data_IF_046071248507
#
_entry.id   IF_046071248507
#
_cell.length_a   1.000
_cell.length_b   1.000
_cell.length_c   1.000
_cell.angle_alpha   90.00
_cell.angle_beta   90.00
_cell.angle_gamma   90.00
#
_symmetry.space_group_name_H-M   'P 1'
#
loop_
_entity.id
_entity.type
_entity.pdbx_description
1 polymer ?
#
# COMPACT_ATOMS: atom_id res chain seq x y z
N UNK A 1 -5.80 -3.70 17.31
CA UNK A 1 -5.01 -3.09 16.59
C UNK A 1 -5.59 -2.19 15.32
N UNK A 2 -6.70 -2.71 14.90
CA UNK A 2 -6.92 -1.31 13.62
C UNK A 2 -7.30 -0.26 14.78
N UNK A 3 -8.16 -0.28 15.47
CA UNK A 3 -8.50 0.93 16.01
C UNK A 3 -7.28 2.06 16.62
N UNK A 4 -5.91 1.47 16.85
CA UNK A 4 -5.29 2.52 17.46
C UNK A 4 -4.13 2.72 16.38
N UNK A 5 -4.70 2.57 14.94
CA UNK A 5 -4.02 2.77 13.66
C UNK A 5 -4.83 4.25 13.27
N UNK A 6 -6.56 4.11 13.57
CA UNK A 6 -7.13 4.88 12.97
C UNK A 6 -7.34 6.31 13.96
N UNK A 7 -7.20 5.74 15.22
CA UNK A 7 -7.07 7.05 16.54
C UNK A 7 -5.79 7.71 16.44
N UNK A 8 -4.29 7.09 16.42
CA UNK A 8 -3.20 7.23 16.26
C UNK A 8 -3.41 8.70 14.51
N UNK A 9 -3.95 8.23 13.13
CA UNK A 9 -4.07 9.19 12.34
C UNK A 9 -4.90 10.14 12.37
N UNK A 10 -6.16 10.18 12.89
CA UNK A 10 -6.60 10.96 13.76
C UNK A 10 -6.42 12.15 14.13
N UNK A 11 -5.21 11.55 15.58
CA UNK A 11 -4.66 12.57 15.86
C UNK A 11 -3.47 13.41 15.64
N UNK A 12 -2.84 12.49 14.08
CA UNK A 12 -1.74 13.38 13.26
C UNK A 12 -3.14 14.49 12.20
N UNK A 13 -3.78 13.80 12.13
CA UNK A 13 -4.71 14.81 10.74
C UNK A 13 -5.47 15.97 11.46
N UNK A 14 -5.93 16.00 12.83
CA UNK A 14 -6.14 17.26 13.52
C UNK A 14 -5.16 18.38 14.39
N UNK A 15 -3.92 17.54 13.76
CA UNK A 15 -2.58 18.40 14.24
C UNK A 15 -2.54 19.99 13.43
N UNK A 16 -2.82 20.92 13.29
CA UNK A 16 -3.34 22.11 12.82
C UNK A 16 -2.01 22.41 12.78
N UNK A 17 -0.66 22.10 13.57
CA UNK A 17 0.72 22.86 13.27
C UNK A 17 1.13 22.61 12.15
N UNK A 18 1.36 20.72 12.56
CA UNK A 18 1.84 19.44 11.46
C UNK A 18 1.32 20.21 10.58
N UNK A 19 -0.01 19.66 10.08
CA UNK A 19 -0.81 20.28 8.52
C UNK A 19 0.28 21.44 7.82
N UNK A 20 -0.04 22.45 8.28
CA UNK A 20 0.18 23.66 7.99
C UNK A 20 1.53 24.04 7.53
N UNK A 21 2.41 22.84 8.22
CA UNK A 21 4.01 22.87 8.26
C UNK A 21 3.99 22.10 7.06
N UNK A 22 3.68 20.66 6.91
CA UNK A 22 3.89 20.01 5.57
C UNK A 22 2.95 20.32 4.19
N UNK A 23 1.86 21.61 4.64
CA UNK A 23 1.85 22.54 3.09
C UNK A 23 2.82 23.07 3.01
N UNK A 24 3.52 24.16 4.03
CA UNK A 24 4.87 25.27 3.39
C UNK A 24 6.07 24.40 3.32
N UNK A 25 6.00 23.09 3.83
CA UNK A 25 7.19 22.65 3.28
C UNK A 25 7.22 22.00 1.59
N UNK A 26 6.44 22.21 0.86
CA UNK A 26 6.40 21.93 -0.05
C UNK A 26 6.78 20.01 -0.69
N UNK A 27 6.91 19.43 -0.24
CA UNK A 27 7.15 17.98 -0.75
C UNK A 27 6.75 18.00 -2.32
N UNK A 28 7.71 16.96 -2.74
CA UNK A 28 6.76 16.55 -4.27
C UNK A 28 6.53 15.03 -4.05
N UNK A 29 7.05 14.16 -2.88
CA UNK A 29 6.10 13.07 -3.24
C UNK A 29 5.86 12.20 -1.59
N UNK A 30 4.95 11.28 -1.27
CA UNK A 30 4.99 10.70 -0.15
C UNK A 30 4.74 9.43 0.28
N UNK A 31 5.72 8.80 0.55
CA UNK A 31 6.31 7.34 0.39
C UNK A 31 5.69 6.56 1.83
N UNK A 32 4.79 5.99 2.04
CA UNK A 32 4.06 5.47 2.75
C UNK A 32 3.59 3.97 3.08
N UNK A 33 3.00 3.13 3.79
CA UNK A 33 2.68 1.45 3.94
C UNK A 33 1.19 1.93 4.10
N UNK A 34 0.29 1.54 2.80
CA UNK A 34 -0.85 2.20 2.76
C UNK A 34 -2.07 1.04 3.56
N UNK A 35 -1.44 0.33 3.96
CA UNK A 35 -2.17 -0.45 4.85
C UNK A 35 -2.44 0.60 6.23
N UNK A 36 -1.94 1.38 6.66
CA UNK A 36 -2.31 2.84 7.46
C UNK A 36 -2.70 3.58 6.67
N UNK A 37 -3.69 3.51 6.36
CA UNK A 37 -4.27 4.95 4.82
C UNK A 37 -3.88 6.41 5.42
N UNK A 38 -3.60 6.64 6.52
CA UNK A 38 -3.19 7.74 6.79
C UNK A 38 -2.21 8.93 5.95
N UNK A 39 -1.13 8.17 4.96
CA UNK A 39 -0.20 8.15 4.67
C UNK A 39 -0.90 8.68 2.53
N UNK A 40 -1.84 8.11 2.64
CA UNK A 40 -2.90 8.29 1.63
C UNK A 40 -3.67 9.52 1.68
N UNK A 41 -4.24 9.32 2.75
CA UNK A 41 -5.50 10.11 3.24
C UNK A 41 -4.18 11.97 2.93
N UNK A 42 -3.13 12.04 3.30
CA UNK A 42 -2.39 13.22 4.16
C UNK A 42 -1.64 13.40 2.02
N UNK A 43 -1.52 12.71 1.24
CA UNK A 43 -1.14 12.38 -0.14
C UNK A 43 -2.47 13.34 -0.83
N UNK A 44 -3.48 12.92 -0.43
CA UNK A 44 -4.96 13.45 -1.54
C UNK A 44 -5.03 14.97 -0.74
N UNK A 45 -4.74 15.16 0.15
CA UNK A 45 -5.20 16.58 0.86
C UNK A 45 -3.92 17.70 0.29
N UNK A 46 -2.40 16.88 0.42
CA UNK A 46 -1.30 17.74 -0.16
C UNK A 46 -1.27 17.36 -1.45
N UNK A 47 -2.23 16.89 -2.47
CA UNK A 47 -2.24 17.32 -3.56
C UNK A 47 -0.50 16.28 -4.31
N UNK A 48 0.05 15.47 -3.79
CA UNK A 48 1.50 15.18 -3.64
C UNK A 48 0.96 13.55 -4.41
N UNK A 49 1.98 13.38 -5.29
CA UNK A 49 1.66 11.51 -5.78
C UNK A 49 2.80 11.19 -4.87
N UNK A 50 1.37 9.76 -4.41
CA UNK A 50 2.23 8.65 -3.51
C UNK A 50 2.66 7.60 -4.27
N UNK A 51 3.80 7.09 -3.35
CA UNK A 51 4.54 5.98 -3.26
C UNK A 51 4.18 5.08 -2.72
N UNK A 52 3.70 3.75 -2.52
CA UNK A 52 3.28 2.21 -1.51
C UNK A 52 4.79 1.57 -1.62
N UNK A 53 4.52 1.35 -0.48
CA UNK A 53 5.82 0.49 0.26
C UNK A 53 5.13 -0.18 1.32
N UNK A 54 4.68 -1.89 0.60
CA UNK A 54 3.46 -2.79 1.25
C UNK A 54 4.05 -3.84 0.63
N UNK A 55 3.58 -5.35 1.56
CA UNK A 55 3.46 -6.60 1.09
C UNK A 55 2.79 -6.69 0.05
N UNK A 56 1.16 -6.38 0.61
CA UNK A 56 -0.23 -6.51 0.13
C UNK A 56 -1.45 -6.01 1.00
N UNK A 57 -2.16 -6.11 0.62
CA UNK A 57 -3.16 -5.25 1.58
C UNK A 57 -3.81 -6.35 1.62
N UNK A 58 -4.97 -6.63 2.88
CA UNK A 58 -5.54 -7.74 3.32
C UNK A 58 -7.06 -7.58 2.27
N UNK A 59 -7.94 -9.02 2.12
CA UNK A 59 -8.59 -8.74 1.20
C UNK A 59 -8.36 -8.07 -0.53
N UNK A 60 -7.38 -8.64 -0.86
CA UNK A 60 -7.04 -8.44 -2.03
C UNK A 60 -7.31 -5.96 -2.77
N UNK A 61 -7.33 -6.07 -1.78
CA UNK A 61 -7.87 -4.30 -1.67
C UNK A 61 -6.83 -3.34 -3.01
N UNK A 62 -5.73 -4.13 -2.45
CA UNK A 62 -4.11 -3.66 -3.40
C UNK A 62 -4.68 -3.81 -4.97
N UNK A 63 -5.46 -5.19 -5.48
CA UNK A 63 -5.44 -5.76 -6.88
C UNK A 63 -6.55 -4.64 -6.93
N UNK A 64 -7.81 -4.87 -6.53
CA UNK A 64 -9.01 -3.76 -7.00
C UNK A 64 -8.15 -1.99 -6.90
N UNK A 65 -7.56 -1.58 -5.87
CA UNK A 65 -7.09 -0.39 -6.31
C UNK A 65 -6.27 -0.26 -7.30
N UNK A 66 -5.23 -1.38 -7.53
CA UNK A 66 -4.19 -1.20 -9.08
C UNK A 66 -5.10 -1.97 -10.46
N UNK A 67 -6.46 -2.33 -10.30
CA UNK A 67 -7.18 -3.24 -10.93
C UNK A 67 -6.05 -4.38 -11.99
N UNK A 68 -5.30 -4.67 -11.20
CA UNK A 68 -4.19 -5.88 -11.25
C UNK A 68 -5.07 -7.29 -11.47
N UNK A 69 -5.01 -8.12 -12.54
CA UNK A 69 -5.88 -9.34 -12.31
C UNK A 69 -5.26 -10.47 -11.45
N UNK A 70 -6.53 -10.85 -11.03
CA UNK A 70 -6.10 -11.85 -9.84
C UNK A 70 -6.92 -13.25 -9.80
N UNK A 71 -6.58 -14.18 -11.45
CA UNK A 71 -7.63 -15.02 -11.35
C UNK A 71 -7.55 -16.17 -10.47
N UNK A 72 -9.11 -16.41 -9.80
CA UNK A 72 -8.96 -17.85 -8.95
C UNK A 72 -8.59 -19.30 -9.47
N UNK A 73 -8.58 -19.41 -10.69
CA UNK A 73 -8.69 -20.31 -11.33
C UNK A 73 -6.96 -21.11 -11.40
N UNK A 74 -5.79 -20.29 -11.14
CA UNK A 74 -4.48 -20.42 -11.21
C UNK A 74 -3.97 -20.55 -10.20
N UNK A 75 -4.43 -18.52 -9.46
CA UNK A 75 -3.85 -17.95 -8.53
C UNK A 75 -4.31 -18.50 -7.00
N UNK A 76 -4.08 -19.14 -5.88
CA UNK A 76 -4.44 -19.78 -4.63
C UNK A 76 -4.74 -18.12 -3.75
N UNK A 77 -5.94 -18.40 -3.28
CA UNK A 77 -6.19 -17.47 -2.19
C UNK A 77 -5.49 -18.04 -1.35
N UNK A 78 -5.11 -17.03 -0.61
CA UNK A 78 -4.40 -16.67 1.09
C UNK A 78 -5.41 -17.65 2.11
N UNK A 79 -4.62 -18.93 2.55
CA UNK A 79 -4.85 -19.41 3.53
C UNK A 79 -5.84 -20.89 3.17
N UNK A 80 -6.02 -20.86 1.54
CA UNK A 80 -6.22 -22.33 1.23
C UNK A 80 -5.17 -23.35 0.78
N UNK A 81 -4.10 -23.10 1.44
CA UNK A 81 -2.95 -24.08 1.03
C UNK A 81 -2.86 -24.45 -0.26
N UNK A 82 -3.47 -24.27 -0.95
CA UNK A 82 -3.57 -24.59 -2.67
C UNK A 82 -2.34 -23.59 -3.46
N UNK A 83 -1.87 -24.27 -4.34
CA UNK A 83 -0.84 -24.22 -5.16
C UNK A 83 -1.51 -23.23 -6.49
N UNK A 84 -0.27 -22.72 -7.24
CA UNK A 84 -0.63 -22.82 -8.80
C UNK A 84 -1.35 -24.11 -9.75
N UNK A 85 -1.13 -25.37 -9.42
CA UNK A 85 -1.49 -26.44 -9.60
C UNK A 85 -2.87 -27.33 -8.94
N UNK A 86 -3.62 -26.35 -9.33
CA UNK A 86 -5.56 -26.84 -8.59
C UNK A 86 -6.16 -28.05 -9.69
N UNK A 87 -6.94 -29.03 -9.01
CA UNK A 87 -7.68 -29.60 -9.40
C UNK A 87 -9.18 -28.58 -10.22
N UNK A 88 -10.16 -29.57 -10.71
CA UNK A 88 -11.44 -28.41 -10.83
C UNK A 88 -11.71 -28.15 -9.20
N UNK A 89 -12.18 -28.84 -8.46
CA UNK A 89 -12.57 -28.86 -7.33
C UNK A 89 -12.12 -27.68 -6.23
N UNK A 90 -10.69 -27.88 -6.17
CA UNK A 90 -9.65 -26.79 -5.64
C UNK A 90 -10.22 -25.54 -6.23
N UNK A 91 -10.40 -25.62 -7.58
CA UNK A 91 -10.64 -23.82 -8.00
C UNK A 91 -11.72 -23.61 -7.89
N UNK A 92 -12.70 -24.38 -7.20
CA UNK A 92 -14.11 -23.54 -7.26
C UNK A 92 -13.89 -23.93 -5.80
N UNK A 93 -13.33 -24.49 -4.72
CA UNK A 93 -13.25 -24.03 -3.46
C UNK A 93 -12.77 -22.73 -3.04
N UNK A 94 -11.50 -22.39 -4.03
CA UNK A 94 -10.45 -21.09 -4.43
C UNK A 94 -11.40 -20.04 -4.65
N UNK A 95 -12.88 -20.29 -5.68
CA UNK A 95 -13.13 -19.07 -5.74
C UNK A 95 -13.93 -18.71 -4.35
N UNK A 96 -14.63 -19.73 -4.27
CA UNK A 96 -15.67 -19.42 -2.59
C UNK A 96 -15.01 -19.00 -1.92
N UNK A 97 -13.63 -18.99 -1.32
CA UNK A 97 -13.07 -19.02 -0.35
C UNK A 97 -12.54 -17.27 -0.82
N UNK A 98 -12.53 -16.84 -1.80
CA UNK A 98 -12.38 -15.10 -2.02
C UNK A 98 -13.87 -14.14 -1.98
N UNK A 99 -15.39 -14.78 -1.46
CA UNK A 99 -16.54 -14.47 -1.43
C UNK A 99 -16.08 -13.76 -0.28
N UNK A 100 -15.83 -14.19 0.97
CA UNK A 100 -15.88 -13.28 2.37
C UNK A 100 -14.96 -12.52 2.41
N UNK A 101 -14.19 -12.18 1.82
CA UNK A 101 -12.97 -11.27 1.97
C UNK A 101 -13.12 -9.79 1.13
N UNK A 102 -14.27 -10.06 0.47
CA UNK A 102 -14.94 -9.03 -0.10
C UNK A 102 -15.78 -8.16 0.96
N UNK A 103 -16.32 -8.69 1.50
CA UNK A 103 -17.25 -7.83 3.00
C UNK A 103 -16.66 -7.59 4.30
N UNK A 104 -15.49 -8.43 4.48
CA UNK A 104 -14.47 -8.05 5.95
C UNK A 104 -13.61 -6.75 5.76
N UNK A 105 -13.53 -6.53 4.65
CA UNK A 105 -12.64 -5.65 4.03
C UNK A 105 -13.21 -4.15 4.06
N UNK A 106 -14.58 -4.22 3.79
CA UNK A 106 -15.53 -2.89 3.85
C UNK A 106 -15.70 -2.41 5.40
N UNK A 107 -15.83 -3.73 6.41
CA UNK A 107 -15.75 -3.42 7.69
C UNK A 107 -14.64 -2.59 8.07
N UNK A 108 -13.52 -3.41 8.14
CA UNK A 108 -11.65 -3.29 8.24
C UNK A 108 -11.62 -1.79 7.76
N UNK A 109 -12.00 -1.23 6.82
CA UNK A 109 -11.67 0.22 6.53
C UNK A 109 -12.67 1.05 6.36
N UNK A 110 -13.63 0.60 7.11
CA UNK A 110 -15.02 1.85 6.97
C UNK A 110 -14.53 3.17 8.19
N UNK A 111 -14.23 2.87 9.43
CA UNK A 111 -13.49 3.90 10.14
C UNK A 111 -12.48 4.57 9.58
N UNK A 112 -11.46 4.31 8.39
CA UNK A 112 -10.87 5.27 7.61
C UNK A 112 -11.16 6.02 6.86
N UNK A 113 -12.35 5.25 5.75
CA UNK A 113 -13.67 5.87 4.88
C UNK A 113 -13.87 7.32 5.77
N UNK A 114 -14.31 7.12 7.15
CA UNK A 114 -15.19 8.43 7.32
C UNK A 114 -14.34 9.53 7.95
N UNK A 115 -13.02 9.08 8.65
CA UNK A 115 -11.83 9.90 8.95
C UNK A 115 -11.36 10.61 7.50
N UNK A 116 -11.34 10.02 6.43
CA UNK A 116 -10.75 10.41 4.95
C UNK A 116 -11.88 11.65 4.86
N UNK A 117 -13.13 11.34 4.96
CA UNK A 117 -14.01 11.88 4.75
C UNK A 117 -14.68 13.83 5.14
N UNK A 118 -14.06 13.22 7.00
CA UNK A 118 -14.36 14.00 7.66
C UNK A 118 -12.98 15.51 7.67
N UNK A 119 -12.03 14.65 7.23
CA UNK A 119 -10.62 15.25 7.32
C UNK A 119 -10.93 16.19 5.85
N UNK A 120 -10.78 15.76 4.82
CA UNK A 120 -11.08 15.98 3.22
C UNK A 120 -12.43 16.97 2.91
N UNK A 121 -13.49 16.77 3.90
CA UNK A 121 -14.81 17.26 3.76
C UNK A 121 -15.70 16.88 2.20
N UNK A 122 -14.90 16.05 2.12
CA UNK A 122 -15.56 15.68 1.02
C UNK A 122 -16.04 13.73 0.70
N UNK A 123 -17.25 13.17 0.81
CA UNK A 123 -17.38 11.84 0.44
C UNK A 123 -16.31 10.94 -0.22
N UNK A 124 -15.43 9.95 0.05
CA UNK A 124 -13.72 9.18 -0.29
C UNK A 124 -14.05 7.93 0.24
N UNK A 125 -14.34 7.01 -0.48
CA UNK A 125 -13.80 5.78 -1.06
C UNK A 125 -12.33 5.56 -0.56
N UNK A 126 -12.21 4.55 0.40
CA UNK A 126 -10.35 3.84 0.40
C UNK A 126 -9.95 3.52 -0.74
N UNK A 127 -10.75 2.93 -1.64
CA UNK A 127 -10.62 2.57 -2.59
C UNK A 127 -9.88 3.94 -3.93
N UNK A 128 -10.55 4.79 -3.63
CA UNK A 128 -10.13 5.77 -4.57
C UNK A 128 -9.02 6.37 -4.00
N UNK A 129 -8.71 6.63 -2.77
CA UNK A 129 -7.51 6.83 -2.06
C UNK A 129 -6.14 5.60 -2.57
N UNK A 130 -6.66 4.35 -2.64
CA UNK A 130 -5.18 3.60 -2.90
C UNK A 130 -5.04 3.88 -4.47
N UNK A 131 -5.98 4.34 -5.26
CA UNK A 131 -6.11 4.74 -6.59
C UNK A 131 -5.15 5.50 -7.11
N UNK A 132 -4.81 6.91 -6.56
CA UNK A 132 -4.08 7.45 -6.52
C UNK A 132 -2.85 7.37 -6.62
N UNK A 133 -2.57 6.15 -6.14
CA UNK A 133 -0.84 5.55 -6.47
C UNK A 133 -0.35 6.06 -7.60
N UNK A 134 1.37 6.18 -7.44
CA UNK A 134 1.53 7.05 -8.41
C UNK A 134 2.73 5.47 -8.74
N UNK A 135 3.22 4.86 -7.84
CA UNK A 135 3.85 3.46 -7.70
C UNK A 135 3.65 2.76 -6.43
N UNK A 136 3.51 1.44 -7.04
CA UNK A 136 3.36 0.08 -5.68
C UNK A 136 4.92 -0.24 -5.62
N UNK A 137 5.64 0.04 -4.43
CA UNK A 137 6.77 -0.74 -4.26
C UNK A 137 6.53 -1.54 -3.21
N UNK A 138 6.12 -2.93 -3.78
CA UNK A 138 5.75 -4.26 -3.78
C UNK A 138 7.09 -5.11 -2.80
N UNK A 139 6.76 -5.74 -1.83
CA UNK A 139 8.06 -6.15 -1.11
C UNK A 139 7.84 -7.49 -1.02
N UNK A 140 8.03 -8.11 -2.10
CA UNK A 140 7.74 -9.42 -2.84
C UNK A 140 8.76 -9.85 -3.96
N UNK A 141 9.09 -11.02 -4.33
CA UNK A 141 9.94 -11.73 -5.06
C UNK A 141 9.16 -12.54 -6.00
N UNK A 142 9.34 -12.73 -7.75
CA UNK A 142 8.45 -13.05 -8.46
C UNK A 142 8.97 -14.88 -7.89
N UNK A 143 10.07 -15.44 -7.23
CA UNK A 143 10.90 -16.52 -6.86
C UNK A 143 9.50 -17.15 -5.57
N UNK A 144 9.00 -16.06 -4.99
CA UNK A 144 7.48 -16.42 -3.95
C UNK A 144 6.58 -16.43 -4.56
N UNK A 145 6.33 -15.78 -5.53
CA UNK A 145 4.71 -14.94 -6.21
C UNK A 145 4.72 -16.03 -7.09
N UNK A 146 3.41 -16.73 -7.13
CA UNK A 146 2.53 -16.97 -8.56
C UNK A 146 2.16 -16.38 -9.61
N UNK A 147 2.72 -16.74 -10.12
CA UNK A 147 2.64 -16.47 -11.85
C UNK A 147 1.36 -15.29 -12.21
N UNK A 148 1.64 -13.95 -12.50
CA UNK A 148 0.16 -13.49 -12.66
C UNK A 148 0.61 -12.12 -13.33
N UNK A 149 -0.06 -11.35 -14.02
CA UNK A 149 -0.29 -9.77 -14.30
C UNK A 149 0.12 -9.15 -13.33
N UNK A 150 1.64 -8.19 -13.91
CA UNK A 150 1.78 -6.92 -12.96
C UNK A 150 1.19 -5.55 -13.60
N UNK A 151 0.78 -4.98 -12.84
CA UNK A 151 0.50 -3.34 -13.77
C UNK A 151 2.11 -2.44 -13.54
N UNK A 152 2.10 -1.67 -15.11
CA UNK A 152 3.21 -1.11 -15.03
C UNK A 152 3.76 -0.22 -13.69
N UNK A 153 2.88 0.17 -13.01
CA UNK A 153 3.18 0.87 -11.84
C UNK A 153 3.59 0.13 -10.69
N UNK A 154 3.21 -1.00 -10.63
CA UNK A 154 3.54 -1.90 -9.84
C UNK A 154 5.43 -2.87 -9.90
N UNK A 155 6.33 -2.37 -8.78
CA UNK A 155 7.51 -2.71 -8.64
C UNK A 155 7.83 -3.84 -8.25
N UNK A 156 7.83 -5.12 -7.94
CA UNK A 156 8.68 -6.29 -6.91
C UNK A 156 9.59 -5.68 -6.54
N UNK A 157 10.26 -5.69 -5.15
CA UNK A 157 11.18 -5.93 -4.32
C UNK A 157 11.53 -6.49 -4.11
N UNK A 158 12.37 -7.32 -3.16
CA UNK A 158 12.68 -8.16 -3.17
C UNK A 158 14.46 -7.75 -2.11
N UNK A 159 14.48 -8.60 -1.16
CA UNK A 159 16.26 -8.78 0.10
C UNK A 159 16.03 -7.07 0.48
N UNK A 160 15.23 -5.75 0.09
CA UNK A 160 15.75 -4.89 0.87
C UNK A 160 15.89 -4.57 2.70
N UNK A 161 15.82 -5.35 3.04
CA UNK A 161 16.12 -5.77 5.18
C UNK A 161 17.33 -6.67 4.88
N UNK A 162 18.00 -6.73 4.33
CA UNK A 162 19.26 -7.79 4.41
C UNK A 162 20.59 -6.44 4.75
N UNK A 163 20.51 -6.65 5.58
CA UNK A 163 22.41 -5.77 5.87
C UNK A 163 23.30 -6.18 4.73
N UNK A 164 23.51 -5.20 4.21
CA UNK A 164 24.89 -5.65 2.61
C UNK A 164 26.61 -5.78 3.72
N UNK A 165 26.25 -7.27 3.57
CA UNK A 165 28.28 -7.57 4.24
C UNK A 165 28.55 -6.97 2.36
N UNK A 166 29.07 -6.28 2.33
CA UNK A 166 29.88 -6.01 0.29
C UNK A 166 29.51 -7.46 -0.23
N UNK A 167 28.63 -7.04 -1.22
CA UNK A 167 29.34 -7.55 -3.01
C UNK A 167 29.04 -6.37 -4.06
N UNK A 168 29.55 -6.58 -4.57
CA UNK A 168 29.34 -5.27 -5.80
C UNK A 168 28.67 -5.40 -6.94
N UNK A 169 27.47 -5.28 -6.66
CA UNK A 169 26.42 -5.51 -7.42
C UNK A 169 25.40 -3.36 -7.56
N UNK A 170 25.80 -2.94 -8.84
CA UNK A 170 25.33 -2.73 -9.39
C UNK A 170 23.80 -1.80 -9.27
N UNK A 171 23.40 -0.58 -8.28
CA UNK A 171 21.89 0.23 -9.19
C UNK A 171 21.16 0.36 -8.69
N UNK A 172 20.30 -0.63 -8.26
CA UNK A 172 18.93 -0.52 -7.63
C UNK A 172 19.03 -0.38 -6.11
N UNK A 173 19.91 -0.86 -5.06
CA UNK A 173 19.81 -0.23 -3.76
C UNK A 173 20.12 0.54 -3.16
N UNK A 174 20.66 1.62 -3.83
CA UNK A 174 20.93 3.34 -3.37
C UNK A 174 20.53 3.98 -3.90
N UNK A 175 19.12 3.61 -4.67
CA UNK A 175 17.43 4.50 -4.65
C UNK A 175 17.11 4.49 -3.34
N UNK A 176 16.60 3.47 -2.61
CA UNK A 176 15.94 3.35 -1.73
C UNK A 176 16.58 4.12 -0.26
N UNK A 177 18.10 4.35 -0.10
CA UNK A 177 18.70 4.65 0.93
C UNK A 177 18.51 5.77 0.33
N UNK A 178 19.35 6.57 -0.70
CA UNK A 178 19.26 8.15 -0.94
C UNK A 178 17.94 8.51 -1.20
N UNK A 179 16.49 7.93 -0.93
CA UNK A 179 15.42 8.51 -1.40
C UNK A 179 15.33 8.88 0.10
N UNK A 180 15.55 7.69 1.30
CA UNK A 180 15.04 8.29 2.88
C UNK A 180 16.18 8.98 2.96
N UNK A 181 17.16 9.69 2.45
CA UNK A 181 18.59 10.44 3.29
C UNK A 181 17.43 11.99 2.86
N UNK A 182 16.67 12.05 2.31
CA UNK A 182 15.97 13.35 1.78
C UNK A 182 14.24 13.18 2.33
N UNK A 183 14.04 12.63 2.87
CA UNK A 183 12.24 12.07 3.11
C UNK A 183 12.45 12.56 4.77
N UNK A 184 11.62 13.29 5.34
CA UNK A 184 10.94 13.70 6.66
C UNK A 184 10.18 12.70 7.12
N UNK A 185 10.55 11.54 8.06
CA UNK A 185 9.43 10.66 9.17
C UNK A 185 8.47 11.39 9.77
N UNK A 186 7.32 11.36 9.04
CA UNK A 186 6.26 11.50 10.49
C UNK A 186 4.92 10.79 10.62
N UNK A 187 5.23 9.56 12.01
CA UNK A 187 4.03 8.68 12.01
C UNK A 187 4.01 7.37 11.18
N UNK A 188 5.12 7.11 10.85
CA UNK A 188 5.39 5.94 9.33
C UNK A 188 5.13 6.71 8.27
N UNK A 189 5.09 7.64 7.70
CA UNK A 189 5.14 8.80 6.79
C UNK A 189 6.59 9.45 6.20
N UNK A 190 6.53 8.85 5.01
CA UNK A 190 7.80 9.47 4.58
C UNK A 190 7.53 10.38 3.92
N UNK A 191 8.40 11.59 3.80
CA UNK A 191 7.77 13.22 2.81
C UNK A 191 9.07 13.39 2.44
N UNK A 192 9.52 13.48 0.80
CA UNK A 192 10.09 13.28 0.35
C UNK A 192 10.61 14.80 -0.53
N UNK A 193 11.86 15.06 -0.77
CA UNK A 193 11.84 16.44 -1.74
C UNK A 193 12.60 15.64 -3.26
N UNK A 194 12.49 15.82 -4.35
CA UNK A 194 13.34 15.92 -5.34
C UNK A 194 14.07 16.61 -5.60
N UNK A 195 15.42 16.60 -5.71
CA UNK A 195 16.64 17.16 -5.71
C UNK A 195 16.57 17.63 -7.18
#
# INVERSE_FOLDING_TARGET
GEYFGVSSCGHLLQNKELIRYLEESKFDAVLTDPVLLCGAILAKHLSLPSVYFLRGIPCGLDFDATQCPRPPSYVPRGFTQFTDHMTFFQRVKNLLHDIPDIFLCDFAFEPYSKLASEFLQQDVAVQDLLRQASVWLMRSDFVLEYPRPLMPNIIPIGGVNCAHKELPQVGHTVLIHAMIGFCVQEGGIFLCNRH
#
